data_IF_770365891780
#
_entry.id   IF_770365891780
#
_cell.length_a   1.000
_cell.length_b   1.000
_cell.length_c   1.000
_cell.angle_alpha   90.00
_cell.angle_beta   90.00
_cell.angle_gamma   90.00
#
_symmetry.space_group_name_H-M   'P 1'
#
loop_
_entity.id
_entity.type
_entity.pdbx_description
1 polymer ?
#
# COMPACT_ATOMS: atom_id res chain seq x y z
N UNK A 1 7.12 -4.95 18.11
CA UNK A 1 6.80 -6.69 17.65
C UNK A 1 7.02 -6.31 15.86
N UNK A 2 7.99 -5.21 15.35
CA UNK A 2 8.00 -5.20 13.86
C UNK A 2 9.47 -4.85 14.11
N UNK A 3 10.60 -5.19 12.78
CA UNK A 3 11.39 -5.99 12.50
C UNK A 3 12.46 -6.65 12.23
N UNK A 4 13.41 -7.24 12.45
CA UNK A 4 13.55 -8.48 11.91
C UNK A 4 12.74 -10.02 11.90
N UNK A 5 12.31 -10.34 12.77
CA UNK A 5 11.13 -11.54 12.58
C UNK A 5 9.95 -11.24 11.86
N UNK A 6 9.49 -9.55 12.34
CA UNK A 6 8.53 -9.60 10.87
C UNK A 6 8.92 -9.73 9.45
N UNK A 7 9.86 -9.38 9.48
CA UNK A 7 10.47 -8.91 7.95
C UNK A 7 10.60 -10.70 7.27
N UNK A 8 11.83 -11.13 8.43
CA UNK A 8 11.65 -12.61 8.07
C UNK A 8 10.46 -13.35 7.51
N UNK A 9 9.20 -13.41 8.81
CA UNK A 9 7.96 -13.78 8.11
C UNK A 9 7.62 -13.32 6.69
N UNK A 10 7.51 -12.30 6.52
CA UNK A 10 7.30 -11.44 5.15
C UNK A 10 7.92 -12.28 4.12
N UNK A 11 9.16 -12.25 3.90
CA UNK A 11 10.02 -13.33 3.26
C UNK A 11 9.61 -14.67 2.66
N UNK A 12 9.06 -15.47 4.01
CA UNK A 12 8.63 -16.73 4.02
C UNK A 12 7.23 -16.91 3.16
N UNK A 13 6.63 -15.60 3.03
CA UNK A 13 4.96 -15.65 2.30
C UNK A 13 5.13 -16.53 0.59
N UNK A 14 3.94 -17.15 0.55
CA UNK A 14 4.28 -17.51 -1.03
C UNK A 14 3.72 -16.43 -2.05
N UNK A 15 3.84 -16.38 -3.34
CA UNK A 15 3.89 -15.59 -3.95
C UNK A 15 2.37 -14.68 -4.28
N UNK A 16 1.57 -15.46 -3.61
CA UNK A 16 0.18 -14.85 -3.72
C UNK A 16 -0.35 -14.33 -2.56
N UNK A 17 0.33 -14.63 -1.51
CA UNK A 17 0.35 -14.00 0.00
C UNK A 17 0.99 -13.14 -0.15
N UNK A 18 2.37 -12.18 -0.51
CA UNK A 18 2.95 -11.37 -0.96
C UNK A 18 2.56 -10.60 -1.60
N UNK A 19 1.72 -10.92 -2.81
CA UNK A 19 0.95 -10.16 -3.68
C UNK A 19 -0.56 -9.45 -2.77
N UNK A 20 -1.20 -10.34 -2.20
CA UNK A 20 -2.14 -9.43 -1.24
C UNK A 20 -1.88 -8.84 -0.25
N UNK A 21 -0.40 -9.02 0.62
CA UNK A 21 0.16 -7.85 1.41
C UNK A 21 0.32 -7.07 0.91
N UNK A 22 1.17 -6.71 -0.21
CA UNK A 22 1.26 -5.59 -0.72
C UNK A 22 0.08 -4.83 -1.24
N UNK A 23 -0.55 -5.33 -1.61
CA UNK A 23 -1.71 -4.81 -2.49
C UNK A 23 -2.91 -4.37 -1.32
N UNK A 24 -2.80 -4.68 -0.17
CA UNK A 24 -3.66 -4.66 1.10
C UNK A 24 -2.96 -3.55 1.51
N UNK A 25 -1.43 -3.49 1.73
CA UNK A 25 -0.88 -1.85 1.64
C UNK A 25 -1.48 -0.85 0.80
N UNK A 26 -1.62 -0.56 -0.52
CA UNK A 26 -2.27 -0.27 -1.88
C UNK A 26 -3.63 0.00 -1.61
N UNK A 27 -4.12 -0.54 -0.95
CA UNK A 27 -5.57 -0.63 -0.77
C UNK A 27 -5.96 0.49 0.54
N UNK A 28 -4.93 0.35 1.14
CA UNK A 28 -5.20 1.40 2.61
C UNK A 28 -4.98 2.51 2.37
N UNK A 29 -3.48 2.83 1.56
CA UNK A 29 -2.84 3.93 1.08
C UNK A 29 -3.54 4.62 -0.18
N UNK A 30 -4.64 4.50 -0.79
CA UNK A 30 -5.74 4.84 -1.48
C UNK A 30 -5.99 6.34 -1.58
N UNK A 31 -6.65 6.74 -0.18
CA UNK A 31 -6.65 7.49 0.22
C UNK A 31 -6.05 8.74 -0.06
N UNK A 32 -4.81 8.39 0.26
CA UNK A 32 -3.23 9.70 0.32
C UNK A 32 -3.44 10.08 -1.05
N UNK A 33 -3.40 9.09 -2.78
CA UNK A 33 -3.31 9.08 -3.82
C UNK A 33 -4.36 10.28 -4.35
N UNK A 34 -5.27 9.80 -4.16
CA UNK A 34 -6.63 10.12 -4.58
C UNK A 34 -6.77 11.74 -4.10
N UNK A 35 -6.38 11.87 -2.54
CA UNK A 35 -6.82 13.63 -2.40
C UNK A 35 -5.23 14.86 -3.54
N UNK A 36 -4.41 14.00 -3.55
CA UNK A 36 -3.05 14.51 -4.24
C UNK A 36 -3.47 14.56 -5.82
N UNK A 37 -3.99 13.50 -6.10
CA UNK A 37 -4.97 13.60 -7.58
C UNK A 37 -5.58 14.74 -7.83
N UNK A 38 -6.75 14.78 -7.22
CA UNK A 38 -7.41 15.66 -6.86
C UNK A 38 -7.13 17.52 -6.47
N UNK A 39 -6.58 17.60 -5.65
CA UNK A 39 -5.53 18.41 -5.63
C UNK A 39 -4.45 18.89 -6.58
N UNK A 40 -3.99 18.59 -7.10
CA UNK A 40 -2.95 18.62 -7.94
C UNK A 40 -3.35 18.47 -9.44
N UNK A 41 -4.57 17.93 -9.82
CA UNK A 41 -5.31 17.51 -11.68
C UNK A 41 -4.29 16.61 -12.02
N UNK A 42 -2.97 16.17 -11.12
CA UNK A 42 -2.45 14.99 -11.71
C UNK A 42 -2.85 13.65 -11.31
N UNK A 43 -2.86 12.55 -12.18
CA UNK A 43 -2.83 11.47 -12.49
C UNK A 43 -4.33 11.39 -12.13
N UNK A 44 -5.42 9.99 -12.04
CA UNK A 44 -6.40 9.72 -11.84
C UNK A 44 -6.95 8.88 -10.57
N UNK A 45 -7.54 9.68 -9.42
CA UNK A 45 -8.06 8.31 -8.57
C UNK A 45 -8.85 7.18 -9.11
N UNK A 46 -9.64 7.99 -9.78
CA UNK A 46 -10.52 6.46 -10.81
C UNK A 46 -9.55 5.41 -11.29
N UNK A 47 -8.69 5.88 -11.99
CA UNK A 47 -7.83 4.59 -12.68
C UNK A 47 -7.00 4.11 -10.99
N UNK A 48 -6.47 4.70 -10.25
CA UNK A 48 -6.13 3.92 -9.19
C UNK A 48 -6.94 3.06 -8.60
N UNK A 49 -8.12 3.56 -8.27
CA UNK A 49 -9.24 2.85 -7.96
C UNK A 49 -9.59 1.59 -8.66
N UNK A 50 -9.34 1.44 -9.60
CA UNK A 50 -9.81 0.65 -11.08
C UNK A 50 -9.00 -0.22 -10.69
N UNK A 51 -7.91 0.19 -10.98
CA UNK A 51 -6.45 -0.93 -10.73
C UNK A 51 -6.47 -1.69 -9.83
N UNK A 52 -6.86 -1.28 -8.38
CA UNK A 52 -6.95 -1.93 -6.96
C UNK A 52 -8.19 -3.19 -7.36
N UNK A 53 -8.60 -2.83 -7.67
CA UNK A 53 -10.55 -3.39 -7.98
C UNK A 53 -9.63 -4.57 -9.05
N UNK A 54 -9.26 -4.38 -9.95
CA UNK A 54 -9.16 -5.70 -11.02
C UNK A 54 -8.18 -6.51 -10.95
N UNK A 55 -7.05 -5.98 -9.68
CA UNK A 55 -5.93 -6.79 -8.85
C UNK A 55 -6.43 -7.71 -8.07
N UNK A 56 -7.72 -7.14 -7.22
CA UNK A 56 -8.13 -7.71 -6.22
C UNK A 56 -9.34 -8.56 -7.16
N UNK A 57 -9.86 -8.83 -8.15
CA UNK A 57 -10.48 -9.67 -9.35
C UNK A 57 -9.89 -10.98 -9.45
N UNK A 58 -8.33 -10.12 -10.05
CA UNK A 58 -7.79 -11.09 -10.61
C UNK A 58 -7.06 -12.43 -9.21
N UNK A 59 -7.21 -12.04 -8.20
CA UNK A 59 -6.88 -13.10 -6.91
C UNK A 59 -7.92 -13.58 -6.88
N UNK A 60 -9.77 -13.28 -6.30
CA UNK A 60 -10.93 -13.97 -6.40
C UNK A 60 -11.43 -14.56 -7.35
N UNK A 61 -11.47 -13.56 -8.36
CA UNK A 61 -12.25 -14.29 -9.36
C UNK A 61 -11.49 -15.65 -10.38
N UNK A 62 -12.22 -16.98 -9.96
CA UNK A 62 -11.69 -18.06 -10.86
C UNK A 62 -11.56 -18.31 -12.33
N UNK A 63 -10.54 -17.65 -13.13
CA UNK A 63 -10.51 -17.71 -14.71
C UNK A 63 -10.33 -16.11 -14.92
N UNK A 64 -10.18 -15.02 -13.98
CA UNK A 64 -10.51 -14.05 -14.24
C UNK A 64 -9.03 -14.22 -15.35
N UNK A 65 -9.53 -12.80 -16.42
CA UNK A 65 -9.19 -12.59 -17.87
C UNK A 65 -8.38 -11.18 -17.52
N UNK A 66 -7.79 -10.21 -16.34
CA UNK A 66 -7.32 -9.19 -16.52
C UNK A 66 -6.00 -8.95 -17.15
N UNK A 67 -6.15 -8.30 -18.15
CA UNK A 67 -4.77 -8.02 -18.32
C UNK A 67 -3.93 -7.34 -17.79
N UNK A 68 -2.88 -8.21 -16.58
CA UNK A 68 -2.29 -7.44 -15.71
C UNK A 68 -0.90 -6.14 -16.73
N UNK A 69 -0.37 -7.19 -17.60
CA UNK A 69 0.38 -6.09 -17.96
C UNK A 69 0.16 -4.62 -18.79
N UNK A 70 -1.16 -5.02 -19.81
CA UNK A 70 -1.85 -3.38 -20.04
C UNK A 70 -2.07 -2.62 -18.67
N UNK A 71 -2.77 -3.19 -17.68
CA UNK A 71 -3.11 -2.24 -16.67
C UNK A 71 -1.81 -1.91 -15.96
N UNK A 72 -0.61 -2.37 -15.88
CA UNK A 72 0.91 -1.93 -15.45
C UNK A 72 1.19 -0.93 -16.46
N UNK A 73 0.67 -0.67 -17.78
CA UNK A 73 1.60 0.01 -18.71
C UNK A 73 1.05 1.15 -18.71
N UNK A 74 -0.17 1.48 -17.87
CA UNK A 74 -1.28 2.40 -17.87
C UNK A 74 -0.58 3.28 -16.47
N UNK A 75 -1.05 2.54 -15.38
CA UNK A 75 -0.36 3.09 -14.04
C UNK A 75 0.99 3.56 -14.03
N UNK A 76 1.82 3.43 -15.23
CA UNK A 76 2.96 3.99 -14.78
C UNK A 76 3.14 5.19 -15.41
N UNK A 77 1.87 5.95 -15.99
CA UNK A 77 1.63 7.30 -16.16
C UNK A 77 0.86 7.94 -15.29
N UNK A 78 0.49 7.31 -14.04
CA UNK A 78 -0.01 7.87 -12.76
C UNK A 78 0.72 8.23 -11.94
N UNK A 79 1.80 7.97 -12.01
CA UNK A 79 2.94 7.86 -10.71
C UNK A 79 3.20 9.53 -10.75
N UNK A 80 3.65 10.03 -9.45
CA UNK A 80 3.87 11.32 -9.58
C UNK A 80 5.50 11.15 -9.03
N UNK A 81 5.60 12.19 -10.05
CA UNK A 81 7.41 12.78 -9.28
C UNK A 81 7.12 13.63 -8.13
N UNK A 82 7.43 13.56 -7.16
CA UNK A 82 7.49 14.94 -5.99
C UNK A 82 8.52 15.83 -5.98
N UNK A 83 9.44 15.73 -6.95
CA UNK A 83 10.06 17.08 -7.13
C UNK A 83 9.64 17.75 -8.55
N UNK A 84 8.25 17.78 -9.10
CA UNK A 84 7.57 18.45 -9.61
C UNK A 84 6.33 19.22 -8.64
N UNK A 85 6.16 18.88 -7.40
CA UNK A 85 4.75 19.46 -6.84
C UNK A 85 5.48 20.14 -5.74
N UNK A 86 4.73 21.19 -5.36
CA UNK A 86 5.04 22.18 -4.37
C UNK A 86 4.71 21.77 -3.21
N UNK A 87 3.20 20.47 -3.31
CA UNK A 87 2.58 20.01 -2.22
C UNK A 87 2.87 18.46 -1.80
N UNK A 88 3.43 18.88 -0.40
CA UNK A 88 3.71 17.54 0.29
C UNK A 88 2.65 16.27 -0.40
N UNK A 89 1.70 16.48 -0.54
CA UNK A 89 0.75 15.13 -0.33
C UNK A 89 1.15 13.82 -2.02
N UNK A 90 2.46 14.96 -2.99
CA UNK A 90 2.80 14.21 -3.88
C UNK A 90 4.03 12.97 -3.57
N UNK A 91 4.55 12.69 -2.06
CA UNK A 91 5.25 12.19 -1.27
C UNK A 91 4.34 10.65 -0.92
N UNK A 92 3.24 10.95 -0.20
CA UNK A 92 1.92 9.91 -0.04
C UNK A 92 1.64 9.37 -0.96
N UNK A 93 0.97 9.82 -2.33
CA UNK A 93 0.71 9.40 -3.17
C UNK A 93 1.65 8.67 -3.98
N UNK A 94 3.20 9.14 -4.11
CA UNK A 94 4.08 8.48 -4.54
C UNK A 94 3.84 6.92 -4.17
N UNK A 95 4.54 6.81 -2.26
CA UNK A 95 4.70 5.68 -1.74
C UNK A 95 3.10 4.57 -2.14
N UNK A 96 2.01 5.35 -2.13
CA UNK A 96 0.97 4.45 -2.32
C UNK A 96 1.12 3.97 -3.67
N UNK A 97 1.70 4.30 -4.68
CA UNK A 97 2.20 4.18 -6.15
C UNK A 97 3.07 3.10 -6.15
N UNK A 98 4.07 2.72 -5.30
CA UNK A 98 5.34 1.94 -5.27
C UNK A 98 4.55 0.82 -4.39
N UNK A 99 3.34 0.75 -3.36
CA UNK A 99 3.18 -0.79 -3.08
C UNK A 99 2.46 -1.14 -3.80
N UNK A 100 1.99 -0.37 -4.94
CA UNK A 100 0.95 -0.94 -6.12
C UNK A 100 1.70 -1.51 -7.03
N UNK A 101 2.73 -1.09 -7.05
CA UNK A 101 4.18 -1.23 -7.82
C UNK A 101 4.69 -2.83 -7.83
N UNK A 102 4.83 -2.98 -6.34
CA UNK A 102 5.31 -4.50 -5.80
C UNK A 102 4.12 -5.32 -5.42
N UNK A 103 3.21 -5.41 -5.58
CA UNK A 103 1.80 -5.78 -6.02
C UNK A 103 1.72 -6.86 -7.45
N UNK A 104 1.80 -5.52 -7.90
CA UNK A 104 2.32 -6.12 -9.59
C UNK A 104 3.47 -6.72 -10.05
N UNK A 105 4.60 -6.47 -9.41
CA UNK A 105 6.17 -7.13 -9.32
C UNK A 105 5.91 -8.31 -8.82
N UNK A 106 5.14 -8.45 -7.63
CA UNK A 106 4.88 -9.94 -6.94
C UNK A 106 4.47 -10.81 -8.03
N UNK A 107 3.19 -10.23 -8.58
CA UNK A 107 3.00 -11.57 -9.85
C UNK A 107 3.41 -11.76 -10.72
N UNK A 108 4.44 -11.33 -11.16
CA UNK A 108 4.82 -10.74 -12.66
C UNK A 108 6.43 -11.56 -12.56
N UNK A 109 6.92 -11.13 -11.40
CA UNK A 109 8.27 -11.51 -11.30
C UNK A 109 8.65 -12.26 -10.34
N UNK A 110 8.03 -12.17 -8.93
CA UNK A 110 7.51 -13.24 -8.11
C UNK A 110 9.19 -13.70 -6.97
N UNK A 111 9.55 -12.58 -7.03
CA UNK A 111 11.15 -12.58 -6.58
C UNK A 111 11.02 -12.84 -4.83
N UNK A 112 9.97 -12.82 -4.47
CA UNK A 112 9.92 -12.59 -2.58
C UNK A 112 9.89 -11.46 -2.05
N UNK A 113 10.82 -10.58 -2.28
CA UNK A 113 10.89 -9.09 -1.51
C UNK A 113 10.10 -7.66 -1.85
N UNK A 114 8.56 -8.18 -2.58
CA UNK A 114 7.65 -7.34 -3.16
C UNK A 114 7.23 -6.61 -1.75
N UNK A 115 6.59 -7.73 -0.69
CA UNK A 115 5.86 -7.34 0.66
C UNK A 115 6.71 -6.75 1.57
N UNK A 116 7.89 -6.65 1.34
CA UNK A 116 8.82 -5.81 2.36
C UNK A 116 9.31 -4.73 1.84
N UNK A 117 9.35 -4.72 0.31
CA UNK A 117 9.25 -3.41 -0.75
C UNK A 117 8.07 -2.54 -0.06
N UNK A 118 6.66 -2.89 -0.26
CA UNK A 118 5.71 -2.37 0.22
C UNK A 118 5.13 -2.12 1.37
N UNK A 119 6.17 -2.92 2.49
CA UNK A 119 6.05 -2.69 3.95
C UNK A 119 6.80 -1.23 4.55
N UNK A 120 8.03 -1.86 3.76
CA UNK A 120 9.12 -0.16 3.82
C UNK A 120 8.11 1.32 3.23
N UNK A 121 7.41 1.31 2.04
CA UNK A 121 6.88 2.31 1.60
C UNK A 121 5.90 2.64 2.32
N UNK A 122 4.72 2.09 3.01
CA UNK A 122 3.71 2.20 4.23
C UNK A 122 4.73 2.70 5.10
N UNK A 123 5.54 2.07 5.51
CA UNK A 123 6.22 2.86 6.78
C UNK A 123 6.74 4.09 6.97
N UNK A 124 8.14 4.32 6.01
CA UNK A 124 7.75 5.72 5.16
C UNK A 124 6.85 6.74 4.86
N UNK A 125 5.96 6.40 4.50
CA UNK A 125 4.78 7.13 4.19
C UNK A 125 4.66 8.12 5.45
N UNK A 126 4.27 6.77 6.58
CA UNK A 126 4.16 7.59 8.01
C UNK A 126 5.13 8.21 8.40
N UNK A 127 6.47 7.37 8.66
CA UNK A 127 7.19 8.28 9.11
C UNK A 127 7.88 9.90 8.59
N UNK A 128 7.80 9.58 7.28
CA UNK A 128 7.61 11.14 6.62
C UNK A 128 6.68 11.81 6.78
N UNK A 129 5.91 11.64 7.14
CA UNK A 129 4.43 12.62 7.86
C UNK A 129 4.70 12.97 8.94
N UNK A 130 5.11 12.03 9.57
CA UNK A 130 5.52 12.76 10.87
C UNK A 130 6.98 13.80 11.53
N UNK A 131 7.65 13.45 10.94
CA UNK A 131 8.68 14.69 10.22
C UNK A 131 8.21 16.01 9.68
N UNK A 132 7.73 15.91 8.67
CA UNK A 132 6.89 16.85 8.04
C UNK A 132 6.15 17.52 8.95
N UNK A 133 5.17 17.06 9.86
CA UNK A 133 4.37 17.67 10.73
C UNK A 133 5.65 18.47 12.41
N UNK A 134 6.53 17.61 12.05
CA UNK A 134 7.00 18.35 13.65
C UNK A 134 8.49 19.19 12.65
N UNK A 135 8.93 18.95 11.48
CA UNK A 135 9.75 20.09 10.97
C UNK A 135 10.72 19.85 11.08
N UNK A 136 11.53 18.18 11.48
CA UNK A 136 12.84 17.91 11.04
C UNK A 136 12.60 16.63 10.79
N UNK A 137 13.31 15.69 10.74
CA UNK A 137 13.98 14.58 10.40
C UNK A 137 13.85 14.09 12.06
N UNK A 138 13.55 12.53 11.93
CA UNK A 138 13.20 11.97 13.43
C UNK A 138 14.11 10.62 13.49
N UNK A 139 14.74 10.15 14.70
CA UNK A 139 15.18 9.34 15.07
C UNK A 139 13.95 7.81 15.32
N UNK A 140 14.59 6.96 14.87
CA UNK A 140 13.61 5.57 14.89
C UNK A 140 12.95 5.21 16.24
N UNK A 141 13.43 5.69 17.38
CA UNK A 141 13.00 5.40 18.70
C UNK A 141 11.86 6.79 18.95
N UNK A 142 12.38 8.02 18.87
CA UNK A 142 11.21 9.01 18.51
C UNK A 142 9.83 8.36 17.81
N UNK A 143 9.77 8.05 16.71
CA UNK A 143 9.06 7.44 15.99
C UNK A 143 7.81 6.22 16.71
N UNK A 144 8.06 5.73 17.44
CA UNK A 144 7.71 4.77 18.47
C UNK A 144 7.05 5.49 19.28
N UNK A 145 6.83 6.60 19.53
CA UNK A 145 6.13 7.57 20.77
C UNK A 145 5.30 8.01 19.63
N UNK A 146 5.22 8.15 18.68
CA UNK A 146 3.66 8.48 17.74
C UNK A 146 2.36 7.30 17.57
N UNK A 147 1.86 7.44 18.24
CA UNK A 147 0.00 6.59 17.84
C UNK A 147 -0.17 6.21 16.62
N UNK A 148 0.39 7.43 15.00
CA UNK A 148 -0.25 7.19 14.12
C UNK A 148 1.22 6.13 13.61
N UNK A 149 2.41 5.92 14.52
CA UNK A 149 3.57 5.51 13.44
C UNK A 149 2.96 3.61 14.76
N UNK A 150 2.41 3.73 15.70
CA UNK A 150 2.34 2.33 16.32
C UNK A 150 1.16 1.56 15.44
N UNK A 151 0.36 2.85 15.05
CA UNK A 151 -1.21 2.12 14.54
C UNK A 151 -0.90 1.27 13.08
N UNK A 152 0.43 1.71 12.53
CA UNK A 152 0.64 1.16 11.32
C UNK A 152 1.47 0.29 11.92
N UNK A 153 2.41 -0.14 12.34
CA UNK A 153 2.81 -1.19 13.17
C UNK A 153 1.94 -2.20 13.09
N UNK A 154 1.16 -2.14 13.65
CA UNK A 154 0.60 -3.36 14.34
C UNK A 154 -0.86 -3.55 13.25
N UNK A 155 -1.40 -2.57 12.51
CA UNK A 155 -2.27 -2.95 11.56
C UNK A 155 -1.01 -3.97 10.41
N UNK A 156 0.52 -3.96 10.02
CA UNK A 156 1.07 -4.66 9.65
C UNK A 156 1.19 -5.85 10.06
N UNK A 157 1.36 -5.62 11.22
CA UNK A 157 1.61 -7.25 12.04
C UNK A 157 0.10 -8.10 11.45
N UNK A 158 -0.93 -7.39 12.17
CA UNK A 158 -2.12 -8.17 11.88
C UNK A 158 -2.39 -8.88 10.36
N UNK A 159 -2.30 -7.83 9.11
CA UNK A 159 -2.10 -7.84 8.08
C UNK A 159 -1.35 -9.46 7.55
N UNK A 160 -0.21 -9.10 8.70
CA UNK A 160 1.13 -10.65 8.01
C UNK A 160 0.24 -11.42 8.82
N UNK A 161 -0.19 -11.73 9.78
CA UNK A 161 -0.83 -12.80 10.09
C UNK A 161 -2.15 -13.29 9.31
N UNK A 162 -2.96 -12.55 9.16
CA UNK A 162 -3.90 -12.68 8.21
C UNK A 162 -3.99 -13.12 6.43
N UNK A 163 -2.47 -12.89 5.91
CA UNK A 163 -2.33 -13.04 4.97
C UNK A 163 -1.65 -15.18 4.79
N UNK A 164 -1.15 -14.82 5.87
CA UNK A 164 -0.85 -16.39 6.68
C UNK A 164 -1.73 -17.29 6.54
N UNK A 165 -2.45 -17.50 6.00
CA UNK A 165 -3.71 -18.51 5.51
C UNK A 165 -3.82 -19.01 4.62
N UNK A 166 -4.94 -19.88 4.34
CA UNK A 166 -5.25 -20.86 2.85
C UNK A 166 -5.95 -20.33 2.20
N UNK A 167 -5.59 -20.13 0.91
CA UNK A 167 -5.68 -19.47 -0.27
C UNK A 167 -6.94 -19.52 -0.79
N UNK A 168 -8.65 -18.82 -0.05
CA UNK A 168 -9.77 -18.86 -0.42
C UNK A 168 -9.92 -17.51 -0.33
N UNK A 169 -10.83 -17.11 -1.66
CA UNK A 169 -11.28 -15.87 -2.01
C UNK A 169 -11.99 -14.81 -0.89
N UNK A 170 -13.01 -15.47 -0.11
CA UNK A 170 -13.72 -15.20 1.05
C UNK A 170 -13.02 -14.25 1.82
N UNK A 171 -11.39 -15.67 2.08
CA UNK A 171 -10.57 -14.96 2.75
C UNK A 171 -9.96 -14.06 2.58
N UNK A 172 -9.61 -13.73 1.33
CA UNK A 172 -8.92 -12.40 0.75
C UNK A 172 -9.58 -11.39 0.06
N UNK A 173 -10.88 -11.50 0.45
CA UNK A 173 -12.12 -10.29 0.24
C UNK A 173 -12.16 -9.82 2.08
N UNK A 174 -12.42 -10.45 2.64
CA UNK A 174 -12.14 -10.03 4.22
C UNK A 174 -10.71 -9.12 4.12
N UNK A 175 -9.61 -9.79 3.73
CA UNK A 175 -8.40 -8.86 3.85
C UNK A 175 -8.48 -7.71 3.03
N UNK A 176 -9.36 -7.66 2.02
CA UNK A 176 -9.45 -6.28 0.86
C UNK A 176 -10.75 -5.63 2.21
N UNK A 177 -11.21 -5.78 2.87
CA UNK A 177 -12.41 -5.27 3.73
C UNK A 177 -11.15 -4.82 4.88
N UNK A 178 -10.71 -5.67 5.52
CA UNK A 178 -9.97 -4.99 7.24
C UNK A 178 -8.95 -4.29 6.55
N UNK A 179 -7.89 -3.83 4.93
CA UNK A 179 -7.46 -3.41 4.48
C UNK A 179 -8.17 -1.63 4.45
N UNK A 180 -8.91 -1.74 3.89
CA UNK A 180 -9.94 -0.42 3.59
C UNK A 180 -9.87 0.74 4.74
N UNK A 181 -9.52 -0.20 6.04
CA UNK A 181 -9.50 0.57 7.52
C UNK A 181 -11.29 1.88 7.40
N UNK A 182 -11.94 1.32 6.80
CA UNK A 182 -13.22 2.47 6.62
C UNK A 182 -13.37 3.52 5.90
N UNK A 183 -12.16 3.79 4.84
CA UNK A 183 -11.76 4.98 3.98
C UNK A 183 -10.76 5.47 4.42
N UNK A 184 -10.39 5.15 5.51
CA UNK A 184 -9.06 6.14 6.33
C UNK A 184 -7.24 5.43 5.92
N UNK A 185 -6.55 6.25 5.65
CA UNK A 185 -5.49 6.23 5.13
C UNK A 185 -4.54 5.97 6.22
N UNK A 186 -2.56 5.11 6.01
CA UNK A 186 -2.16 4.69 6.91
C UNK A 186 -1.98 6.24 7.60
N UNK A 187 -1.41 7.62 7.03
CA UNK A 187 -1.43 8.85 7.27
C UNK A 187 -3.05 9.53 7.68
N UNK A 188 -4.24 8.83 8.23
CA UNK A 188 -5.47 9.25 8.26
C UNK A 188 -6.31 10.00 7.29
N UNK A 189 -5.49 10.43 5.94
CA UNK A 189 -6.39 11.00 5.35
C UNK A 189 -7.35 10.04 5.14
N UNK A 190 -9.07 10.71 5.00
CA UNK A 190 -10.21 10.27 4.46
C UNK A 190 -10.97 11.08 3.18
N UNK A 191 -11.38 10.17 2.92
CA UNK A 191 -12.01 10.99 1.09
C UNK A 191 -13.56 11.32 1.37
N UNK A 192 -14.15 10.90 2.66
CA UNK A 192 -15.50 11.14 3.54
C UNK A 192 -15.58 12.05 4.58
N UNK A 193 -16.40 13.06 4.44
CA UNK A 193 -16.33 14.57 5.06
C UNK A 193 -17.02 14.02 6.77
#
# INVERSE_FOLDING_TARGET
MFGDKFYKRLRELQPWQQTVFALALAERMYPNYALFAQASGFGSAMAFRQTLDQMWEYLTVKGSRVNLSALLEEFESQIPDPTRFDSYGAYPALDACVALGCAYNSVICRVGEESEEASHASIGCVAGFIEMLEGREMEDDELYEHEVFENELEFQVELQKRVAFERDSDSILAIKAFAAQGGVSNIGISLED
#
